data_IF_537016398795
#
_entry.id   IF_537016398795
#
_cell.length_a   1.000
_cell.length_b   1.000
_cell.length_c   1.000
_cell.angle_alpha   90.00
_cell.angle_beta   90.00
_cell.angle_gamma   90.00
#
_symmetry.space_group_name_H-M   'P 1'
#
loop_
_entity.id
_entity.type
_entity.pdbx_description
1 polymer ?
#
# COMPACT_ATOMS: atom_id res chain seq x y z
N UNK A 1 -16.59 38.12 10.83
CA UNK A 1 -17.05 36.68 10.66
C UNK A 1 -16.27 35.80 9.97
N UNK A 2 -16.15 35.42 9.08
CA UNK A 2 -15.31 35.31 7.78
C UNK A 2 -14.06 33.73 8.28
N UNK A 3 -13.04 33.97 9.41
CA UNK A 3 -11.87 33.63 9.82
C UNK A 3 -11.66 32.11 10.20
N UNK A 4 -13.16 32.12 10.72
CA UNK A 4 -13.69 30.84 11.57
C UNK A 4 -14.03 29.73 10.86
N UNK A 5 -14.78 30.37 9.87
CA UNK A 5 -15.19 29.45 8.85
C UNK A 5 -14.07 28.44 7.77
N UNK A 6 -13.47 29.49 7.67
CA UNK A 6 -12.11 29.06 6.98
C UNK A 6 -11.24 27.91 7.50
N UNK A 7 -10.71 28.32 8.94
CA UNK A 7 -10.22 27.07 9.59
C UNK A 7 -11.34 26.23 9.71
N UNK A 8 -12.17 25.83 10.02
CA UNK A 8 -13.68 25.07 10.51
C UNK A 8 -13.20 24.19 9.16
N UNK A 9 -13.60 24.38 7.77
CA UNK A 9 -13.30 23.94 6.43
C UNK A 9 -12.00 23.48 6.23
N UNK A 10 -10.74 24.00 6.95
CA UNK A 10 -9.55 23.34 7.27
C UNK A 10 -9.46 22.02 7.40
N UNK A 11 -10.24 22.44 8.81
CA UNK A 11 -10.42 21.03 9.74
C UNK A 11 -11.13 20.35 9.43
N UNK A 12 -12.14 20.46 8.96
CA UNK A 12 -13.31 19.36 8.49
C UNK A 12 -12.56 17.92 7.37
N UNK A 13 -12.12 19.44 6.70
CA UNK A 13 -11.36 18.80 5.03
C UNK A 13 -9.92 18.08 5.92
N UNK A 14 -8.87 18.26 6.38
CA UNK A 14 -8.31 17.72 6.86
C UNK A 14 -8.68 16.22 7.79
N UNK A 15 -9.63 16.80 8.65
CA UNK A 15 -10.18 15.23 9.34
C UNK A 15 -10.55 14.13 8.92
N UNK A 16 -11.51 14.97 7.74
CA UNK A 16 -12.12 13.83 6.99
C UNK A 16 -11.33 13.34 5.27
N UNK A 17 -9.88 14.00 4.98
CA UNK A 17 -9.19 13.03 4.67
C UNK A 17 -8.46 12.07 5.18
N UNK A 18 -7.75 12.76 6.75
CA UNK A 18 -7.90 11.20 7.53
C UNK A 18 -8.32 10.12 7.48
N UNK A 19 -10.04 10.50 8.08
CA UNK A 19 -10.91 9.24 8.10
C UNK A 19 -11.14 8.06 6.60
N UNK A 20 -10.96 9.14 5.74
CA UNK A 20 -11.33 8.44 4.60
C UNK A 20 -10.36 7.84 3.82
N UNK A 21 -9.05 8.08 4.20
CA UNK A 21 -7.51 7.46 3.88
C UNK A 21 -7.53 6.31 4.81
N UNK A 22 -7.14 6.88 6.26
CA UNK A 22 -7.36 5.29 6.97
C UNK A 22 -8.38 4.66 6.81
N UNK A 23 -9.67 4.74 6.82
CA UNK A 23 -10.81 3.18 6.22
C UNK A 23 -10.15 3.05 4.81
N UNK A 24 -10.27 3.93 4.15
CA UNK A 24 -10.06 3.18 2.59
C UNK A 24 -8.92 1.82 2.82
N UNK A 25 -7.83 2.32 3.28
CA UNK A 25 -6.03 1.87 4.09
C UNK A 25 -6.80 0.20 4.30
N UNK A 26 -7.62 0.52 5.41
CA UNK A 26 -7.91 -0.95 6.45
C UNK A 26 -9.14 -1.30 5.60
N UNK A 27 -10.05 -1.18 4.60
CA UNK A 27 -10.53 -1.74 4.27
C UNK A 27 -10.00 -2.46 3.00
N UNK A 28 -9.27 -2.15 2.29
CA UNK A 28 -8.32 -2.63 1.23
C UNK A 28 -7.32 -3.61 1.77
N UNK A 29 -6.49 -3.24 3.03
CA UNK A 29 -5.82 -4.84 3.90
C UNK A 29 -6.65 -5.80 4.34
N UNK A 30 -7.85 -5.66 4.74
CA UNK A 30 -8.97 -6.68 5.45
C UNK A 30 -9.44 -6.96 4.40
N UNK A 31 -9.76 -6.61 3.16
CA UNK A 31 -10.01 -7.27 2.05
C UNK A 31 -9.30 -8.33 1.29
N UNK A 32 -7.99 -7.97 1.03
CA UNK A 32 -6.92 -8.68 0.39
C UNK A 32 -6.50 -9.92 1.88
N UNK A 33 -6.52 -9.60 3.17
CA UNK A 33 -6.69 -10.62 3.73
C UNK A 33 -7.56 -11.85 3.97
N UNK A 34 -9.27 -11.51 3.90
CA UNK A 34 -9.85 -12.19 3.66
C UNK A 34 -9.90 -13.03 1.83
N UNK A 35 -9.30 -12.87 0.62
CA UNK A 35 -9.55 -12.98 -0.06
C UNK A 35 -7.90 -14.16 0.13
N UNK A 36 -6.98 -13.51 0.83
CA UNK A 36 -5.91 -14.71 0.79
C UNK A 36 -6.58 -15.81 1.79
N UNK A 37 -7.40 -15.39 2.94
CA UNK A 37 -7.31 -16.61 3.80
C UNK A 37 -8.52 -17.39 3.16
N UNK A 38 -9.54 -16.87 2.47
CA UNK A 38 -10.26 -17.90 1.15
C UNK A 38 -9.57 -18.65 0.23
N UNK A 39 -8.87 -17.87 -0.58
CA UNK A 39 -8.28 -18.86 -1.55
C UNK A 39 -6.61 -20.40 -0.83
N UNK A 40 -6.38 -19.63 0.67
CA UNK A 40 -5.63 -20.56 1.29
C UNK A 40 -6.95 -21.76 2.03
N UNK A 41 -7.71 -21.37 1.89
CA UNK A 41 -9.21 -22.18 2.78
C UNK A 41 -9.62 -23.30 1.66
N UNK A 42 -9.88 -23.21 0.66
CA UNK A 42 -9.66 -23.19 -0.86
C UNK A 42 -8.73 -25.13 -1.00
N UNK A 43 -7.35 -24.10 -0.82
CA UNK A 43 -6.48 -25.23 -1.25
C UNK A 43 -6.50 -25.92 0.00
N UNK A 44 -6.55 -25.93 1.46
CA UNK A 44 -6.82 -26.89 2.12
C UNK A 44 -7.85 -27.51 2.10
N UNK A 45 -9.07 -27.06 1.95
CA UNK A 45 -9.95 -28.36 1.20
C UNK A 45 -9.84 -29.53 -0.05
N UNK A 46 -9.10 -28.91 -0.42
CA UNK A 46 -8.71 -29.57 -1.49
C UNK A 46 -7.40 -30.66 -1.32
N UNK A 47 -6.18 -30.35 -0.63
CA UNK A 47 -5.91 -31.14 -0.34
C UNK A 47 -6.18 -32.03 0.61
N UNK A 48 -7.21 -31.69 1.40
CA UNK A 48 -8.03 -32.85 2.47
C UNK A 48 -8.54 -34.07 1.67
N UNK A 49 -9.18 -33.57 0.58
CA UNK A 49 -10.02 -34.31 -0.61
C UNK A 49 -9.01 -35.54 -1.13
N UNK A 50 -7.73 -34.61 -1.37
CA UNK A 50 -6.72 -35.60 -2.01
C UNK A 50 -6.13 -36.76 -0.88
N UNK A 51 -6.32 -36.28 0.38
CA UNK A 51 -5.50 -37.45 1.24
C UNK A 51 -6.71 -38.59 1.71
N UNK A 52 -8.03 -38.30 1.46
CA UNK A 52 -9.58 -38.93 1.75
C UNK A 52 -9.24 -39.88 0.25
N UNK A 53 -9.49 -39.48 -0.99
CA UNK A 53 -9.16 -40.02 -2.19
C UNK A 53 -7.75 -40.89 -2.15
N UNK A 54 -6.35 -40.53 -1.65
CA UNK A 54 -5.63 -41.51 -1.51
C UNK A 54 -5.89 -42.89 -0.52
N UNK A 55 -6.70 -42.85 0.75
CA UNK A 55 -6.77 -43.01 1.41
C UNK A 55 -7.63 -44.48 1.00
N UNK A 56 -8.65 -44.21 0.12
CA UNK A 56 -9.34 -44.90 -0.42
C UNK A 56 -8.87 -45.52 -1.71
N UNK A 57 -7.85 -45.11 -2.47
CA UNK A 57 -6.77 -45.41 -3.15
C UNK A 57 -6.13 -46.71 -2.50
N UNK A 58 -5.85 -46.64 -1.37
CA UNK A 58 -4.72 -47.64 -0.58
C UNK A 58 -5.77 -48.62 0.14
N UNK A 59 -6.74 -48.72 0.37
CA UNK A 59 -7.98 -49.57 0.92
C UNK A 59 -8.79 -50.36 -0.25
N UNK A 60 -8.69 -50.21 -1.61
CA UNK A 60 -8.86 -50.71 -2.63
C UNK A 60 -7.41 -51.55 -3.57
N UNK A 61 -6.44 -51.28 -3.14
CA UNK A 61 -5.33 -51.81 -3.69
C UNK A 61 -5.12 -52.73 -2.65
N UNK A 62 -4.96 -52.82 -1.05
CA UNK A 62 -4.94 -53.64 -0.08
C UNK A 62 -6.32 -55.14 -0.57
N UNK A 63 -8.15 -54.41 -1.06
CA UNK A 63 -8.67 -55.26 -1.21
C UNK A 63 -8.39 -55.83 -2.57
N UNK A 64 -7.75 -55.68 -3.12
CA UNK A 64 -6.87 -56.11 -4.33
C UNK A 64 -6.42 -57.75 -4.23
N UNK A 65 -4.96 -57.34 -3.11
CA UNK A 65 -4.44 -57.83 -2.35
C UNK A 65 -5.95 -59.57 -1.79
N UNK A 66 -7.18 -59.12 -1.27
CA UNK A 66 -7.47 -59.78 -1.04
C UNK A 66 -8.17 -61.07 -1.55
N UNK A 67 -8.64 -60.03 -3.16
CA UNK A 67 -9.13 -60.89 -3.95
C UNK A 67 -8.19 -61.84 -4.53
N UNK A 68 -6.97 -61.48 -5.06
CA UNK A 68 -5.70 -62.85 -5.53
C UNK A 68 -5.67 -63.60 -4.11
N UNK A 69 -6.01 -64.00 -3.49
CA UNK A 69 -5.94 -64.72 -1.75
C UNK A 69 -6.88 -65.67 -2.08
N UNK A 70 -7.95 -65.00 -2.63
CA UNK A 70 -9.75 -65.45 -2.52
C UNK A 70 -10.10 -65.67 -1.45
N UNK A 71 -9.92 -64.46 -0.81
CA UNK A 71 -10.09 -63.97 0.68
C UNK A 71 -11.82 -63.06 0.52
N UNK A 72 -11.83 -62.23 -0.78
CA UNK A 72 -12.52 -61.14 -0.84
C UNK A 72 -14.07 -61.81 -1.82
N UNK A 73 -15.12 -61.30 -2.14
CA UNK A 73 -16.01 -61.67 -2.75
C UNK A 73 -16.52 -60.62 -4.08
N UNK A 74 -15.54 -59.30 -3.90
CA UNK A 74 -15.15 -58.77 -5.16
C UNK A 74 -14.85 -59.24 -6.48
N UNK A 75 -15.10 -58.58 -7.46
CA UNK A 75 -14.47 -59.44 -8.77
C UNK A 75 -13.01 -57.98 -8.74
N UNK A 76 -12.02 -58.70 -9.25
CA UNK A 76 -10.92 -58.45 -9.68
C UNK A 76 -11.03 -56.59 -10.66
N UNK A 77 -12.25 -57.09 -11.85
CA UNK A 77 -12.16 -56.47 -12.95
C UNK A 77 -12.98 -55.17 -12.02
N UNK A 78 -13.93 -54.90 -10.89
CA UNK A 78 -14.52 -54.05 -10.32
C UNK A 78 -13.55 -53.32 -9.69
N UNK A 79 -12.61 -53.79 -9.19
CA UNK A 79 -11.08 -53.25 -8.11
C UNK A 79 -10.57 -52.59 -9.05
N UNK A 80 -10.19 -53.50 -10.37
CA UNK A 80 -9.18 -52.78 -11.21
C UNK A 80 -9.74 -51.13 -11.62
N UNK A 81 -10.94 -50.94 -11.89
CA UNK A 81 -11.89 -50.20 -12.72
C UNK A 81 -12.11 -48.96 -10.92
N UNK A 82 -11.84 -49.26 -10.06
CA UNK A 82 -12.45 -48.29 -8.76
C UNK A 82 -10.77 -47.35 -8.74
N UNK A 83 -9.81 -48.88 -9.21
CA UNK A 83 -8.34 -48.18 -8.42
C UNK A 83 -8.09 -47.45 -9.66
N UNK A 84 -8.47 -47.62 -11.39
CA UNK A 84 -8.38 -46.33 -12.03
C UNK A 84 -8.86 -45.50 -11.93
N UNK A 85 -9.77 -45.56 -11.41
CA UNK A 85 -10.85 -44.21 -11.48
C UNK A 85 -10.28 -43.25 -10.11
N UNK A 86 -9.82 -44.23 -9.20
CA UNK A 86 -9.49 -43.15 -8.13
C UNK A 86 -8.36 -42.49 -8.05
N UNK A 87 -7.50 -43.16 -9.05
CA UNK A 87 -5.56 -42.40 -9.63
C UNK A 87 -5.98 -41.36 -10.32
N UNK A 88 -7.43 -41.54 -11.49
CA UNK A 88 -7.84 -40.30 -12.08
C UNK A 88 -8.06 -39.29 -11.58
N UNK A 89 -9.09 -39.64 -10.45
CA UNK A 89 -9.49 -38.53 -9.68
C UNK A 89 -8.94 -38.20 -8.94
N UNK A 90 -7.61 -38.19 -8.26
CA UNK A 90 -6.31 -37.68 -7.86
C UNK A 90 -5.57 -36.80 -7.95
N UNK A 91 -5.30 -37.30 -9.64
CA UNK A 91 -4.90 -36.36 -10.66
C UNK A 91 -5.70 -35.55 -11.28
N UNK A 92 -6.35 -35.27 -10.75
CA UNK A 92 -7.89 -34.32 -11.51
C UNK A 92 -7.75 -33.34 -10.29
N UNK A 93 -8.11 -33.94 -9.17
CA UNK A 93 -7.90 -33.10 -7.59
C UNK A 93 -6.41 -32.41 -7.18
N UNK A 94 -5.20 -33.12 -7.89
CA UNK A 94 -4.25 -32.30 -7.78
C UNK A 94 -3.62 -31.29 -8.62
N UNK A 95 -3.94 -31.54 -9.83
CA UNK A 95 -4.01 -30.45 -11.11
C UNK A 95 -5.11 -28.94 -10.16
N UNK A 96 -6.26 -29.44 -10.02
CA UNK A 96 -7.06 -28.19 -9.40
C UNK A 96 -6.71 -27.60 -8.04
N UNK A 97 -5.74 -28.57 -7.33
CA UNK A 97 -4.89 -27.76 -6.15
C UNK A 97 -3.74 -26.78 -6.75
N UNK A 98 -2.84 -27.19 -7.47
CA UNK A 98 -1.87 -26.62 -8.64
C UNK A 98 -2.34 -25.14 -8.49
N UNK A 99 -3.46 -25.48 -9.49
CA UNK A 99 -3.76 -24.03 -9.72
C UNK A 99 -4.57 -23.46 -9.22
N UNK A 100 -5.54 -23.61 -8.21
CA UNK A 100 -5.66 -22.60 -6.88
C UNK A 100 -4.43 -22.22 -6.00
N UNK A 101 -3.23 -23.04 -5.84
CA UNK A 101 -2.20 -22.55 -5.24
C UNK A 101 -1.51 -21.38 -6.11
N UNK A 102 -1.47 -21.43 -7.19
CA UNK A 102 -0.79 -20.83 -8.38
C UNK A 102 -1.77 -18.95 -8.13
N UNK A 103 -3.17 -19.42 -8.18
CA UNK A 103 -4.25 -18.47 -7.89
C UNK A 103 -3.64 -17.71 -6.28
N UNK A 104 -3.41 -18.09 -5.22
CA UNK A 104 -2.90 -17.82 -4.05
C UNK A 104 -1.94 -17.02 -4.21
N UNK A 105 -0.85 -17.52 -5.01
CA UNK A 105 0.45 -17.06 -4.97
C UNK A 105 0.33 -15.27 -6.13
N UNK A 106 -0.43 -15.56 -6.82
CA UNK A 106 -0.91 -14.10 -7.32
C UNK A 106 -1.48 -13.24 -6.63
N UNK A 107 -2.71 -13.68 -6.02
CA UNK A 107 -3.44 -12.91 -4.70
C UNK A 107 -2.18 -12.42 -3.99
N UNK A 108 -1.00 -13.02 -3.47
CA UNK A 108 -0.09 -12.54 -2.41
C UNK A 108 1.13 -11.53 -3.41
N UNK A 109 1.04 -12.14 -3.94
CA UNK A 109 2.50 -11.17 -4.98
C UNK A 109 1.60 -9.62 -5.12
N UNK A 110 0.23 -9.81 -5.60
CA UNK A 110 -0.60 -8.72 -5.86
C UNK A 110 -0.58 -7.65 -4.65
N UNK A 111 -1.12 -8.48 -3.50
CA UNK A 111 -1.18 -7.34 -2.63
C UNK A 111 0.52 -6.31 -1.75
N UNK A 112 1.31 -7.99 -2.29
CA UNK A 112 2.62 -6.90 -1.91
C UNK A 112 2.64 -5.78 -2.36
N UNK A 113 2.50 -6.11 -4.17
CA UNK A 113 2.91 -4.78 -4.94
C UNK A 113 2.24 -3.43 -4.53
N UNK A 114 0.75 -3.71 -4.35
CA UNK A 114 -0.33 -2.60 -3.98
C UNK A 114 0.39 -1.67 -2.94
N UNK A 115 1.07 -2.91 -2.00
CA UNK A 115 1.54 -2.25 -0.87
C UNK A 115 3.29 -1.18 -0.90
N UNK A 116 3.95 -1.63 -1.60
CA UNK A 116 4.74 -1.45 -2.24
C UNK A 116 4.80 0.20 -3.05
N UNK A 117 3.85 0.01 -3.93
CA UNK A 117 3.02 1.67 -4.33
C UNK A 117 2.73 2.47 -3.11
N UNK A 118 1.88 2.20 -2.63
CA UNK A 118 1.43 2.77 -1.15
C UNK A 118 2.39 3.81 -0.38
N UNK A 119 4.02 2.65 -0.25
CA UNK A 119 5.09 2.87 0.45
C UNK A 119 5.54 4.52 -0.06
N UNK A 120 5.83 3.94 -1.98
CA UNK A 120 6.51 5.24 -2.23
C UNK A 120 5.28 6.05 -2.56
N UNK A 121 4.34 6.21 -2.23
CA UNK A 121 3.16 7.42 -2.36
C UNK A 121 3.59 7.59 -1.05
N UNK A 122 4.01 7.51 0.16
CA UNK A 122 4.39 8.02 1.20
C UNK A 122 5.14 8.46 1.42
N UNK A 123 6.52 8.07 0.78
CA UNK A 123 7.72 8.52 0.76
C UNK A 123 7.83 9.98 -0.33
N UNK A 124 7.19 9.79 -1.60
CA UNK A 124 6.95 11.47 -1.76
C UNK A 124 5.92 12.31 -1.31
N UNK A 125 5.01 11.66 -0.44
CA UNK A 125 3.96 12.96 0.31
C UNK A 125 5.06 13.31 1.32
N UNK A 126 6.33 12.53 1.56
CA UNK A 126 6.84 12.85 2.83
C UNK A 126 8.01 14.22 2.27
N UNK A 127 8.37 13.47 1.38
CA UNK A 127 9.32 14.18 0.42
C UNK A 127 8.57 16.14 -0.03
N UNK A 128 7.42 15.81 -0.43
CA UNK A 128 6.64 17.25 -0.61
C UNK A 128 6.63 18.33 0.44
N UNK A 129 5.80 17.13 1.82
CA UNK A 129 6.23 18.26 3.13
C UNK A 129 7.25 18.72 3.40
N UNK A 130 8.66 17.70 3.54
CA UNK A 130 9.57 18.08 3.49
C UNK A 130 10.34 20.12 3.15
N UNK A 131 9.89 19.83 1.66
CA UNK A 131 10.08 20.89 0.56
C UNK A 131 9.07 21.99 1.26
N UNK A 132 8.07 22.08 1.81
CA UNK A 132 6.66 22.78 2.05
C UNK A 132 7.48 23.49 3.32
N UNK A 133 7.84 22.73 4.15
CA UNK A 133 8.31 23.60 5.03
C UNK A 133 9.96 24.21 5.40
N UNK A 134 10.91 23.43 4.69
CA UNK A 134 11.91 24.17 3.68
C UNK A 134 11.19 25.57 3.50
N UNK A 135 10.84 25.80 2.43
CA UNK A 135 10.30 27.00 1.65
C UNK A 135 9.55 28.20 3.08
N UNK A 136 8.59 27.22 3.97
CA UNK A 136 8.05 28.44 4.90
C UNK A 136 9.25 28.99 5.69
N UNK A 137 10.32 28.05 6.45
CA UNK A 137 11.40 28.44 7.02
C UNK A 137 12.20 29.43 6.56
N UNK A 138 12.30 29.38 5.06
CA UNK A 138 13.25 30.25 4.33
C UNK A 138 12.47 31.89 4.43
N UNK A 139 10.87 31.92 4.26
CA UNK A 139 10.54 33.18 4.41
C UNK A 139 10.33 33.66 5.77
N UNK A 140 10.17 32.84 6.93
CA UNK A 140 10.36 33.06 8.57
C UNK A 140 11.58 33.72 8.50
N UNK A 141 13.04 33.24 7.94
CA UNK A 141 14.26 33.77 8.25
C UNK A 141 14.23 35.31 7.42
N UNK A 142 13.85 35.35 6.34
CA UNK A 142 13.34 36.86 5.50
C UNK A 142 13.23 37.53 6.47
N UNK A 143 12.06 37.21 6.95
CA UNK A 143 10.88 38.47 7.95
C UNK A 143 11.69 38.81 9.51
N UNK A 144 12.12 37.56 9.46
CA UNK A 144 13.31 37.67 10.80
C UNK A 144 14.08 38.76 10.63
N UNK A 145 14.96 38.80 9.64
CA UNK A 145 15.97 39.69 9.57
C UNK A 145 15.50 41.07 8.88
N UNK A 146 14.10 41.06 8.41
CA UNK A 146 14.22 42.30 7.88
C UNK A 146 13.36 43.21 9.87
N UNK A 147 13.07 42.32 10.51
CA UNK A 147 13.00 43.17 11.52
C UNK A 147 14.08 43.32 12.46
N UNK A 148 14.92 42.08 12.59
CA UNK A 148 16.31 42.51 13.01
C UNK A 148 17.52 43.74 12.63
N UNK A 149 16.81 44.07 11.46
CA UNK A 149 17.62 45.11 10.50
C UNK A 149 17.13 46.28 10.88
N UNK A 150 15.80 46.36 10.99
CA UNK A 150 14.56 47.19 11.44
C UNK A 150 15.29 47.69 12.85
N UNK A 151 15.45 47.16 13.51
CA UNK A 151 15.29 47.24 15.30
C UNK A 151 17.13 47.71 15.20
N UNK A 152 18.11 47.19 14.30
CA UNK A 152 19.63 47.38 14.13
C UNK A 152 19.18 48.99 14.13
N UNK A 153 18.48 49.33 12.66
CA UNK A 153 18.42 50.57 12.25
C UNK A 153 17.88 51.70 13.22
N UNK A 154 16.75 50.97 13.90
CA UNK A 154 16.16 52.03 15.33
C UNK A 154 17.27 52.58 16.46
N UNK A 155 18.29 51.35 16.58
CA UNK A 155 19.42 51.54 17.67
C UNK A 155 20.26 52.31 17.43
N UNK A 156 20.66 52.34 16.44
CA UNK A 156 21.92 52.91 15.28
C UNK A 156 21.18 55.15 15.14
N UNK A 157 20.42 54.82 15.26
CA UNK A 157 19.16 56.34 15.11
C UNK A 157 19.40 57.04 16.23
N UNK A 158 19.54 55.98 17.22
CA UNK A 158 19.43 56.82 19.28
C UNK A 158 20.32 57.19 19.64
N UNK A 159 21.53 56.34 19.05
CA UNK A 159 22.91 56.78 19.27
C UNK A 159 23.45 58.60 18.93
N UNK A 160 22.96 58.82 17.10
CA UNK A 160 23.35 59.63 16.44
C UNK A 160 22.34 60.98 16.70
N UNK A 161 21.36 60.81 17.72
CA UNK A 161 20.43 62.09 18.46
C UNK A 161 19.70 63.14 17.11
N UNK A 162 19.20 62.19 16.44
CA UNK A 162 18.30 62.47 15.12
C UNK A 162 16.97 62.04 15.31
N UNK A 163 16.21 63.07 15.76
CA UNK A 163 14.81 62.95 15.78
C UNK A 163 13.97 63.18 14.53
N UNK A 164 13.97 62.18 13.02
CA UNK A 164 13.93 62.84 12.26
C UNK A 164 12.42 61.33 11.84
N UNK A 165 11.32 61.77 12.17
CA UNK A 165 10.04 61.32 11.99
C UNK A 165 10.14 61.43 10.35
N UNK A 166 9.73 60.14 9.64
CA UNK A 166 9.88 59.92 8.37
C UNK A 166 8.38 58.65 7.98
N UNK A 167 7.22 59.78 7.58
CA UNK A 167 6.40 58.97 7.59
C UNK A 167 6.60 59.01 6.47
N UNK A 168 6.56 57.70 5.59
CA UNK A 168 6.86 57.59 4.25
C UNK A 168 7.01 55.91 4.14
N UNK A 169 5.93 55.54 3.04
CA UNK A 169 6.13 54.00 2.49
C UNK A 169 7.29 54.01 1.96
N UNK A 170 7.91 52.96 2.71
CA UNK A 170 8.94 52.30 1.59
C UNK A 170 8.23 50.85 0.77
N UNK A 171 7.82 51.16 0.34
CA UNK A 171 7.34 49.81 -0.69
C UNK A 171 8.65 49.05 -1.02
N UNK A 172 8.97 48.27 0.05
CA UNK A 172 9.82 47.23 -0.62
C UNK A 172 9.39 45.67 -1.67
N UNK A 173 9.32 46.17 -2.65
CA UNK A 173 9.11 44.93 -3.48
C UNK A 173 9.87 44.16 -3.70
N UNK A 174 9.79 43.40 -3.01
CA UNK A 174 10.84 41.93 -3.11
C UNK A 174 10.45 40.91 -3.99
N UNK A 175 11.04 41.31 -5.31
CA UNK A 175 11.07 40.65 -6.46
C UNK A 175 11.01 39.23 -6.64
N UNK A 176 9.97 38.20 -6.32
CA UNK A 176 9.91 36.54 -5.82
C UNK A 176 10.66 36.16 -7.22
N UNK A 177 10.44 36.78 -8.57
CA UNK A 177 10.62 35.67 -9.96
C UNK A 177 11.96 35.67 -10.10
N UNK A 178 13.58 35.56 -9.25
CA UNK A 178 14.66 35.33 -9.56
C UNK A 178 14.97 33.40 -8.65
N UNK A 179 13.73 32.92 -8.67
CA UNK A 179 13.48 31.65 -8.12
C UNK A 179 13.08 31.02 -9.27
N UNK A 180 13.60 30.92 -10.53
CA UNK A 180 13.00 29.87 -11.61
C UNK A 180 14.39 29.75 -12.89
N UNK A 181 14.67 29.03 -11.73
CA UNK A 181 16.16 28.25 -12.96
C UNK A 181 16.34 27.40 -12.02
N UNK A 182 15.61 25.94 -12.61
CA UNK A 182 15.88 24.64 -12.81
C UNK A 182 14.36 23.79 -13.12
N UNK A 183 13.59 24.23 -13.73
CA UNK A 183 12.57 23.54 -14.55
C UNK A 183 13.12 22.59 -15.40
N UNK A 184 14.46 21.99 -15.55
CA UNK A 184 15.05 21.20 -16.65
C UNK A 184 15.95 19.52 -16.12
N UNK A 185 14.66 19.00 -16.05
CA UNK A 185 15.01 17.47 -15.88
C UNK A 185 13.79 16.73 -14.62
N UNK A 186 12.94 16.47 -15.64
CA UNK A 186 11.97 15.34 -15.57
C UNK A 186 13.01 14.50 -15.86
N UNK A 187 12.87 13.34 -15.03
CA UNK A 187 14.11 12.13 -15.52
C UNK A 187 12.47 11.36 -16.20
N UNK A 188 13.29 11.27 -17.72
CA UNK A 188 11.91 10.08 -18.51
C UNK A 188 12.18 8.45 -17.61
N UNK A 189 11.75 7.91 -17.34
CA UNK A 189 10.75 6.57 -16.82
C UNK A 189 9.74 6.42 -16.61
N UNK A 190 8.67 6.65 -17.42
CA UNK A 190 7.87 6.01 -17.74
C UNK A 190 7.50 5.87 -19.29
N UNK A 191 8.90 5.13 -19.52
CA UNK A 191 8.93 4.13 -21.01
C UNK A 191 10.02 2.79 -20.69
N UNK A 192 9.67 1.83 -19.58
CA UNK A 192 10.25 0.53 -19.73
C UNK A 192 9.39 -0.16 -18.87
#
# INVERSE_FOLDING_TARGET
MIKLDGIMDRIIRYQLGKVKAASADKIIAEGHEKAIELARARCNIASKQIDEKQRELADYEAETIKVIRGQSKLSIDLLNDLVAKAKEEITELTAALTDAQEELEKCLAGAEAQKQEYAQLETWAAHKRKQTRQKANALAGLSALTLFLFVLFRLLQKDEGREGFFTGEVLFVVDLNHVRGDMGDLPALLQQ
#
